data_IF_232413521634
#
_entry.id   IF_232413521634
#
_cell.length_a   1.000
_cell.length_b   1.000
_cell.length_c   1.000
_cell.angle_alpha   90.00
_cell.angle_beta   90.00
_cell.angle_gamma   90.00
#
_symmetry.space_group_name_H-M   'P 1'
#
loop_
_entity.id
_entity.type
_entity.pdbx_description
1 polymer ?
#
# COMPACT_ATOMS: atom_id res chain seq x y z
N UNK A 1 15.38 -27.31 -21.97
CA UNK A 1 15.81 -26.16 -23.03
C UNK A 1 16.64 -24.57 -21.75
N UNK A 2 17.79 -24.42 -21.87
CA UNK A 2 18.07 -23.47 -21.04
C UNK A 2 17.97 -22.09 -21.88
N UNK A 3 17.09 -21.49 -21.16
CA UNK A 3 17.29 -19.75 -21.42
C UNK A 3 17.85 -18.84 -21.11
N UNK A 4 19.01 -18.60 -21.73
CA UNK A 4 20.28 -18.12 -21.67
C UNK A 4 19.48 -16.58 -21.56
N UNK A 5 19.53 -15.76 -20.23
CA UNK A 5 19.23 -14.71 -19.87
C UNK A 5 20.18 -13.37 -20.91
N UNK A 6 20.05 -13.20 -22.07
CA UNK A 6 21.05 -11.88 -22.65
C UNK A 6 20.83 -10.72 -21.67
N UNK A 7 21.55 -10.15 -20.66
CA UNK A 7 21.95 -8.94 -19.65
C UNK A 7 22.22 -7.89 -20.84
N UNK A 8 21.25 -7.07 -21.56
CA UNK A 8 21.42 -6.05 -22.04
C UNK A 8 20.14 -4.89 -21.82
N UNK A 9 20.62 -3.77 -20.88
CA UNK A 9 20.38 -2.59 -21.02
C UNK A 9 21.05 -1.58 -20.22
N UNK A 10 21.87 -1.00 -20.61
CA UNK A 10 22.98 -0.39 -19.83
C UNK A 10 22.33 0.57 -18.57
N UNK A 11 22.08 0.54 -17.34
CA UNK A 11 21.74 1.09 -16.60
C UNK A 11 22.45 2.33 -16.53
N UNK A 12 21.60 3.44 -17.10
CA UNK A 12 21.91 4.99 -16.33
C UNK A 12 22.42 5.25 -14.99
N UNK A 13 23.42 5.65 -14.83
CA UNK A 13 23.70 5.94 -13.30
C UNK A 13 22.88 6.87 -12.70
N UNK A 14 21.92 6.30 -12.10
CA UNK A 14 21.12 7.59 -10.99
C UNK A 14 22.41 8.99 -10.82
N UNK A 15 21.38 9.82 -11.18
CA UNK A 15 21.71 11.41 -10.93
C UNK A 15 21.70 11.62 -9.71
N UNK A 16 22.45 12.84 -8.37
CA UNK A 16 22.32 12.81 -7.38
C UNK A 16 20.75 13.31 -7.11
N UNK A 17 20.13 13.91 -8.25
CA UNK A 17 18.94 14.55 -8.17
C UNK A 17 17.94 13.42 -8.07
N UNK A 18 18.53 11.82 -9.09
CA UNK A 18 17.18 11.42 -8.62
C UNK A 18 17.23 10.18 -7.49
N UNK A 19 18.41 10.57 -6.48
CA UNK A 19 18.70 10.20 -5.18
C UNK A 19 18.19 10.63 -3.71
N UNK A 20 17.69 12.15 -3.97
CA UNK A 20 17.22 13.07 -3.37
C UNK A 20 15.33 12.36 -2.75
N UNK A 21 15.72 12.68 -1.41
CA UNK A 21 14.50 11.89 -0.27
C UNK A 21 13.28 12.78 -0.86
N UNK A 22 12.61 11.76 -0.80
CA UNK A 22 11.17 12.32 -1.28
C UNK A 22 10.22 11.59 0.14
N UNK A 23 9.30 12.18 0.24
CA UNK A 23 8.17 12.12 0.95
C UNK A 23 6.70 12.02 0.43
N UNK A 24 5.58 10.67 -0.08
CA UNK A 24 4.43 11.19 -0.31
C UNK A 24 3.56 12.22 0.56
N UNK A 25 2.98 12.96 -0.56
CA UNK A 25 1.66 13.37 0.61
C UNK A 25 0.52 14.09 -0.76
N UNK A 26 -0.43 14.39 -0.15
CA UNK A 26 -1.28 14.75 -0.99
C UNK A 26 -2.59 16.42 -0.42
N UNK A 27 -2.76 17.53 -1.16
CA UNK A 27 -3.54 18.28 -0.86
C UNK A 27 -4.77 18.07 -1.30
N UNK A 28 -5.83 18.00 0.01
CA UNK A 28 -7.46 17.63 0.10
C UNK A 28 -8.17 19.32 -0.90
N UNK A 29 -8.88 18.66 -1.46
CA UNK A 29 -9.89 18.80 -1.80
C UNK A 29 -11.24 18.76 -1.85
N UNK A 30 -12.15 19.88 -1.88
CA UNK A 30 -13.48 19.18 -1.28
C UNK A 30 -13.83 17.48 -1.56
N UNK A 31 -14.84 16.85 -0.95
CA UNK A 31 -15.69 15.52 -1.35
C UNK A 31 -15.86 15.33 -2.72
N UNK A 32 -15.88 14.24 -3.06
CA UNK A 32 -15.69 13.86 -4.30
C UNK A 32 -14.62 14.41 -5.63
N UNK A 33 -14.15 15.25 -4.83
CA UNK A 33 -12.87 15.30 -5.94
C UNK A 33 -11.64 14.92 -5.75
N UNK A 34 -10.62 14.47 -6.59
CA UNK A 34 -9.59 13.62 -6.60
C UNK A 34 -8.48 14.53 -6.22
N UNK A 35 -7.67 14.78 -4.74
CA UNK A 35 -6.71 15.56 -4.64
C UNK A 35 -5.72 16.20 -5.62
N UNK A 36 -5.10 16.66 -5.63
CA UNK A 36 -3.62 17.21 -6.04
C UNK A 36 -2.76 16.33 -5.17
N UNK A 37 -1.35 16.38 -5.70
CA UNK A 37 -0.19 15.23 -5.62
C UNK A 37 1.00 16.16 -5.91
N UNK A 38 1.97 15.90 -5.49
CA UNK A 38 3.55 16.31 -4.77
C UNK A 38 3.85 17.02 -6.94
N UNK A 39 4.44 18.02 -7.05
CA UNK A 39 5.17 18.02 -8.36
C UNK A 39 5.90 16.97 -8.87
N UNK A 40 7.13 16.20 -7.99
CA UNK A 40 7.41 15.39 -8.51
C UNK A 40 6.60 14.18 -9.18
N UNK A 41 5.59 13.93 -8.91
CA UNK A 41 4.59 13.40 -9.94
C UNK A 41 4.60 13.00 -11.65
N UNK A 42 4.87 14.67 -11.82
CA UNK A 42 5.31 14.42 -13.26
C UNK A 42 6.40 14.41 -13.80
N UNK A 43 7.36 14.01 -13.13
CA UNK A 43 8.64 13.57 -13.68
C UNK A 43 8.14 11.89 -13.76
N UNK A 44 7.00 11.29 -13.12
CA UNK A 44 7.46 10.13 -13.16
C UNK A 44 7.00 9.22 -15.06
N UNK A 45 7.85 8.55 -15.38
CA UNK A 45 7.98 8.08 -16.29
C UNK A 45 6.41 6.72 -16.70
N UNK A 46 6.36 6.42 -17.83
CA UNK A 46 5.57 5.08 -17.63
C UNK A 46 6.22 3.69 -17.31
N UNK A 47 7.65 3.95 -17.10
CA UNK A 47 8.55 2.86 -16.63
C UNK A 47 8.42 2.95 -15.34
N UNK A 48 8.37 3.66 -14.81
CA UNK A 48 7.63 3.66 -13.25
C UNK A 48 6.41 3.84 -12.95
N UNK A 49 6.34 2.58 -12.73
CA UNK A 49 5.15 1.73 -12.08
C UNK A 49 5.14 2.37 -10.87
N UNK A 50 4.12 3.42 -10.64
CA UNK A 50 3.52 3.93 -9.46
C UNK A 50 1.80 4.52 -9.56
N UNK A 51 1.29 3.80 -8.35
CA UNK A 51 -0.51 4.27 -7.95
C UNK A 51 -0.63 4.58 -7.05
N UNK A 52 -1.76 6.06 -7.16
CA UNK A 52 -2.15 6.66 -5.83
C UNK A 52 -3.20 7.00 -5.98
N UNK A 53 -4.17 6.84 -7.26
CA UNK A 53 -5.65 6.64 -7.59
C UNK A 53 -5.88 5.72 -8.59
N UNK A 54 -6.47 5.04 -8.32
CA UNK A 54 -7.80 3.63 -9.01
C UNK A 54 -8.26 4.03 -9.75
N UNK A 55 -9.85 3.58 -10.24
CA UNK A 55 -10.84 4.00 -11.40
C UNK A 55 -12.25 3.86 -10.96
N UNK A 56 -13.04 4.35 -11.39
CA UNK A 56 -14.46 4.17 -11.36
C UNK A 56 -14.97 4.46 -10.10
N UNK A 57 -16.36 4.24 -9.64
CA UNK A 57 -16.28 4.51 -8.41
C UNK A 57 -16.54 3.41 -7.47
N UNK A 58 -15.11 3.38 -6.93
CA UNK A 58 -14.36 2.30 -6.19
C UNK A 58 -13.35 2.52 -5.30
N UNK A 59 -13.86 2.28 -3.98
CA UNK A 59 -12.64 2.42 -3.10
C UNK A 59 -11.43 1.05 -3.02
N UNK A 60 -10.33 1.46 -3.01
CA UNK A 60 -9.36 0.84 -2.32
C UNK A 60 -8.88 1.16 -1.52
N UNK A 61 -9.87 0.05 -0.22
CA UNK A 61 -8.93 -0.13 1.28
C UNK A 61 -7.93 -0.48 0.91
N UNK A 62 -6.63 0.37 1.67
CA UNK A 62 -5.21 -0.31 1.39
C UNK A 62 -4.54 -0.31 3.49
N UNK A 63 -4.28 -1.15 4.25
CA UNK A 63 -3.91 -1.71 5.18
C UNK A 63 -2.53 -2.09 5.53
N UNK A 64 -1.67 -0.89 6.11
CA UNK A 64 -0.42 -0.71 6.62
C UNK A 64 -0.12 -1.45 7.70
N UNK A 65 0.90 -2.77 7.59
CA UNK A 65 1.55 -3.31 8.98
C UNK A 65 2.38 -3.30 9.40
N UNK A 66 3.44 -1.95 9.14
CA UNK A 66 4.82 -1.32 9.19
C UNK A 66 5.42 -0.91 10.98
N UNK A 67 4.13 -1.02 11.85
CA UNK A 67 4.41 -0.96 13.10
C UNK A 67 3.89 -2.08 13.74
N UNK A 68 3.61 -1.88 15.19
CA UNK A 68 2.86 -2.37 16.20
C UNK A 68 1.64 -3.50 15.56
N UNK A 69 1.32 -4.07 15.82
CA UNK A 69 -0.19 -5.24 15.04
C UNK A 69 -0.93 -4.51 16.38
N UNK A 70 -2.34 -3.91 16.38
CA UNK A 70 -3.48 -3.91 16.76
C UNK A 70 -4.44 -5.03 16.80
N UNK A 71 -5.50 -5.23 17.28
CA UNK A 71 -6.62 -6.24 17.73
C UNK A 71 -7.08 -6.75 15.74
N UNK A 72 -6.02 -7.91 15.11
CA UNK A 72 -6.49 -8.51 14.48
C UNK A 72 -7.45 -8.94 14.15
N UNK A 73 -8.54 -10.24 15.68
CA UNK A 73 -10.27 -10.16 14.90
C UNK A 73 -10.94 -9.35 14.91
N UNK A 74 -10.94 -8.70 15.46
CA UNK A 74 -11.71 -7.11 15.09
C UNK A 74 -11.84 -6.96 13.91
N UNK A 75 -10.46 -6.51 13.29
CA UNK A 75 -10.55 -5.84 12.10
C UNK A 75 -11.11 -7.41 10.79
N UNK A 76 -10.59 -8.29 11.03
CA UNK A 76 -10.77 -9.20 10.32
C UNK A 76 -12.38 -9.61 10.39
N UNK A 77 -13.11 -9.37 11.63
CA UNK A 77 -14.86 -9.50 11.38
C UNK A 77 -15.18 -8.57 11.54
N UNK A 78 -14.62 -6.88 10.89
CA UNK A 78 -15.42 -6.11 10.65
C UNK A 78 -15.56 -6.41 8.66
N UNK A 79 -14.38 -6.54 8.53
CA UNK A 79 -14.36 -6.89 6.75
C UNK A 79 -15.40 -7.77 6.55
N UNK A 80 -15.04 -9.36 7.37
CA UNK A 80 -16.06 -10.16 7.17
C UNK A 80 -17.63 -10.12 7.07
N UNK A 81 -18.28 -9.64 8.32
CA UNK A 81 -19.73 -8.80 8.56
C UNK A 81 -19.91 -8.36 7.21
N UNK A 82 -18.55 -7.82 6.64
CA UNK A 82 -19.63 -6.60 5.78
C UNK A 82 -18.83 -6.90 3.77
N UNK A 83 -18.48 -8.40 4.37
CA UNK A 83 -18.09 -9.19 2.71
C UNK A 83 -17.38 -7.76 2.36
N UNK A 84 -16.45 -7.29 2.76
CA UNK A 84 -15.48 -6.65 2.32
C UNK A 84 -14.10 -6.79 2.11
N UNK A 85 -13.40 -7.06 1.01
CA UNK A 85 -11.80 -6.60 0.58
C UNK A 85 -11.15 -5.59 0.71
N UNK A 86 -9.92 -6.00 1.72
CA UNK A 86 -8.86 -5.04 1.83
C UNK A 86 -7.26 -4.92 0.78
N UNK A 87 -6.16 -4.29 1.02
CA UNK A 87 -5.19 -4.72 0.32
C UNK A 87 -4.13 -4.26 1.43
N UNK A 88 -3.67 -5.63 1.91
CA UNK A 88 -2.46 -5.37 2.96
C UNK A 88 -1.33 -5.01 2.72
N UNK A 89 -0.64 -4.06 3.25
CA UNK A 89 0.89 -4.41 2.73
C UNK A 89 1.35 -4.10 4.35
N UNK A 90 2.07 -5.46 4.23
CA UNK A 90 2.42 -6.09 5.80
C UNK A 90 4.39 -6.00 5.73
N UNK A 91 4.69 -5.57 7.01
CA UNK A 91 6.24 -6.05 6.78
C UNK A 91 6.48 -6.99 7.21
N UNK A 92 7.61 -7.65 6.65
CA UNK A 92 7.98 -9.53 7.26
C UNK A 92 8.16 -9.66 8.49
N UNK A 93 8.65 -8.79 9.26
CA UNK A 93 8.47 -9.02 10.75
C UNK A 93 7.27 -9.19 11.67
N UNK A 94 6.11 -8.69 10.60
CA UNK A 94 5.04 -9.21 11.46
C UNK A 94 4.51 -10.11 10.75
N UNK A 95 4.75 -10.55 9.29
CA UNK A 95 4.67 -11.78 8.65
C UNK A 95 4.74 -13.04 9.98
N UNK A 96 6.38 -12.73 10.30
CA UNK A 96 6.94 -13.58 11.06
C UNK A 96 6.54 -13.74 12.49
N UNK A 97 5.58 -12.59 12.79
CA UNK A 97 4.86 -12.42 14.27
C UNK A 97 3.46 -13.77 14.31
N UNK A 98 2.69 -12.97 13.01
CA UNK A 98 1.21 -13.78 13.01
C UNK A 98 1.45 -14.25 11.48
N UNK A 99 2.09 -15.50 11.60
CA UNK A 99 1.54 -15.95 10.45
C UNK A 99 0.34 -16.49 9.62
N UNK A 100 -0.43 -17.23 10.72
CA UNK A 100 -2.07 -17.65 10.97
C UNK A 100 -2.36 -16.26 10.31
N UNK A 101 -2.70 -15.16 10.55
CA UNK A 101 -3.22 -13.86 10.32
C UNK A 101 -3.02 -13.67 8.80
N UNK A 102 -2.13 -13.69 8.30
CA UNK A 102 -1.41 -13.81 6.97
C UNK A 102 -2.26 -14.78 6.23
N UNK A 103 -1.95 -15.92 6.70
CA UNK A 103 -2.97 -17.10 5.65
C UNK A 103 -4.47 -16.95 5.47
N UNK A 104 -4.65 -16.89 6.77
CA UNK A 104 -6.18 -15.58 6.76
C UNK A 104 -6.72 -14.99 6.03
N UNK A 105 -5.60 -13.99 5.74
CA UNK A 105 -5.95 -12.92 4.76
C UNK A 105 -6.22 -13.61 3.60
N UNK A 106 -4.95 -14.22 3.19
CA UNK A 106 -5.02 -14.76 1.63
C UNK A 106 -6.23 -16.01 1.51
N UNK A 107 -6.60 -17.32 2.88
CA UNK A 107 -7.95 -17.22 2.69
C UNK A 107 -9.09 -16.96 2.55
N UNK A 108 -9.43 -15.94 3.00
CA UNK A 108 -10.35 -15.03 3.04
C UNK A 108 -10.22 -13.79 1.67
N UNK A 109 -9.57 -13.84 0.37
CA UNK A 109 -9.09 -13.19 -0.73
C UNK A 109 -8.73 -12.06 -0.45
N UNK A 110 -8.99 -11.63 0.22
CA UNK A 110 -7.79 -10.28 0.58
C UNK A 110 -6.34 -10.16 -0.42
N UNK A 111 -5.78 -8.98 -1.15
CA UNK A 111 -4.74 -9.07 -1.35
C UNK A 111 -3.46 -8.62 -0.20
N UNK A 112 -2.53 -9.28 -0.24
CA UNK A 112 -1.44 -9.36 0.84
C UNK A 112 -0.20 -8.38 -0.47
N UNK A 113 0.51 -7.74 0.30
CA UNK A 113 1.49 -6.98 -0.69
C UNK A 113 2.56 -6.71 0.23
N UNK A 114 3.89 -6.65 -0.68
CA UNK A 114 5.38 -5.99 0.15
C UNK A 114 5.41 -4.98 0.55
N UNK A 115 5.86 -4.83 1.90
CA UNK A 115 6.54 -3.62 2.49
C UNK A 115 7.45 -3.63 3.34
N UNK A 116 8.44 -4.29 2.50
CA UNK A 116 10.02 -4.69 2.67
C UNK A 116 9.79 -5.94 4.25
N UNK A 117 11.07 -6.18 3.88
CA UNK A 117 11.23 -7.14 5.36
C UNK A 117 11.30 -6.60 6.50
N UNK A 118 11.59 -5.66 6.44
CA UNK A 118 12.25 -4.96 7.94
C UNK A 118 11.75 -3.66 8.35
N UNK A 119 10.89 -2.75 7.33
CA UNK A 119 10.42 -2.06 7.42
C UNK A 119 11.43 -0.24 7.70
N UNK A 120 12.54 -0.40 7.23
CA UNK A 120 13.64 0.46 7.27
C UNK A 120 13.43 1.51 5.88
N UNK A 121 13.85 2.66 6.23
CA UNK A 121 13.73 4.08 5.12
C UNK A 121 15.01 3.17 4.27
N UNK A 122 14.46 2.74 3.43
CA UNK A 122 14.91 3.02 1.84
C UNK A 122 16.06 3.97 1.37
N UNK A 123 15.83 5.09 1.65
CA UNK A 123 16.91 5.96 1.07
C UNK A 123 17.68 6.00 1.15
N UNK A 124 18.42 4.97 2.77
CA UNK A 124 19.57 5.03 3.42
C UNK A 124 20.48 3.73 3.20
N UNK A 125 19.95 2.86 2.05
CA UNK A 125 20.40 1.46 1.66
C UNK A 125 20.32 1.53 0.18
N UNK A 126 21.40 0.89 0.10
CA UNK A 126 21.82 0.71 -0.99
C UNK A 126 21.16 -0.38 -2.42
N UNK A 127 21.07 -0.31 -3.46
CA UNK A 127 20.20 -1.02 -4.12
C UNK A 127 19.96 -2.41 -4.05
N UNK A 128 21.61 -2.95 -3.53
CA UNK A 128 21.55 -4.43 -3.21
C UNK A 128 21.12 -4.92 -1.77
N UNK A 129 20.76 -3.56 -0.95
CA UNK A 129 19.73 -3.90 0.35
C UNK A 129 18.47 -3.87 0.13
N UNK A 130 18.07 -3.00 -1.25
CA UNK A 130 16.62 -2.64 -1.68
C UNK A 130 16.16 -4.20 -1.67
N UNK A 131 16.84 -4.53 -2.87
CA UNK A 131 16.78 -5.97 -3.87
C UNK A 131 16.59 -6.73 -2.40
N UNK A 132 17.54 -7.01 -1.33
CA UNK A 132 17.32 -8.09 -0.63
C UNK A 132 16.14 -8.02 0.17
N UNK A 133 15.92 -6.47 0.82
CA UNK A 133 14.99 -6.29 1.74
C UNK A 133 13.25 -6.99 0.76
N UNK A 134 13.13 -7.01 -0.57
CA UNK A 134 12.11 -7.15 -1.46
C UNK A 134 11.97 -8.74 -1.24
N UNK A 135 13.29 -9.31 -1.80
CA UNK A 135 13.04 -10.63 -2.43
C UNK A 135 13.40 -11.56 -1.16
N UNK A 136 13.58 -11.57 0.12
CA UNK A 136 13.82 -11.82 1.24
C UNK A 136 12.44 -12.22 1.91
N UNK A 137 11.31 -10.90 1.84
CA UNK A 137 9.78 -10.59 2.15
C UNK A 137 9.17 -11.79 0.94
N UNK A 138 9.70 -11.48 -0.24
CA UNK A 138 9.04 -12.73 -0.97
C UNK A 138 8.92 -14.23 -1.08
N UNK A 139 10.10 -14.55 -0.24
CA UNK A 139 10.60 -15.76 0.26
C UNK A 139 9.53 -16.39 1.32
N UNK A 140 9.62 -15.31 2.25
CA UNK A 140 9.13 -15.07 3.88
C UNK A 140 7.09 -15.81 3.16
N UNK A 141 7.17 -14.58 2.81
CA UNK A 141 5.41 -14.76 2.36
C UNK A 141 5.33 -16.27 1.57
N UNK A 142 6.12 -16.65 0.99
CA UNK A 142 5.46 -18.12 -0.21
C UNK A 142 6.18 -19.05 1.01
N UNK A 143 6.80 -19.30 1.75
CA UNK A 143 7.07 -20.02 2.77
C UNK A 143 5.53 -19.95 3.74
N UNK A 144 5.13 -18.92 4.29
CA UNK A 144 4.02 -19.13 5.11
C UNK A 144 2.48 -19.36 4.39
N UNK A 145 2.43 -18.96 2.97
CA UNK A 145 0.98 -18.87 2.42
C UNK A 145 1.39 -19.80 1.15
N UNK A 146 2.69 -20.32 0.58
CA UNK A 146 2.97 -21.46 -0.33
C UNK A 146 2.19 -20.84 -1.73
N UNK A 147 2.24 -19.57 -1.84
CA UNK A 147 2.06 -18.69 -2.86
C UNK A 147 2.98 -17.59 -3.36
N UNK A 148 2.85 -17.32 -4.31
CA UNK A 148 4.06 -16.12 -4.81
C UNK A 148 3.06 -14.86 -4.59
N UNK A 149 4.15 -14.05 -3.79
CA UNK A 149 3.64 -12.70 -3.95
C UNK A 149 2.87 -11.63 -4.97
N UNK A 150 1.85 -10.95 -4.54
CA UNK A 150 1.15 -10.28 -6.03
C UNK A 150 2.21 -8.47 -5.83
N UNK A 151 2.86 -8.51 -7.06
CA UNK A 151 3.61 -7.39 -7.30
C UNK A 151 3.10 -5.79 -6.72
N UNK A 152 2.66 -5.96 -5.90
CA UNK A 152 2.35 -4.40 -5.67
C UNK A 152 3.56 -4.39 -4.39
N UNK A 153 3.56 -3.39 -4.55
CA UNK A 153 4.89 -2.78 -3.16
C UNK A 153 3.93 -0.86 -2.43
N UNK A 154 4.89 -0.84 -0.95
CA UNK A 154 4.98 0.09 -0.61
C UNK A 154 5.77 0.94 -0.13
N UNK A 155 6.42 1.65 0.04
CA UNK A 155 7.80 2.11 0.47
C UNK A 155 7.66 2.48 1.77
N UNK A 156 8.24 2.14 2.97
CA UNK A 156 7.85 2.42 4.16
C UNK A 156 7.97 3.98 4.33
N UNK A 157 7.20 4.48 5.26
CA UNK A 157 6.92 5.83 5.84
C UNK A 157 6.72 6.73 4.40
N UNK A 158 6.19 6.54 3.17
CA UNK A 158 5.83 6.70 1.93
C UNK A 158 7.38 7.28 1.47
N UNK A 159 8.66 7.26 1.76
CA UNK A 159 9.98 7.46 2.08
C UNK A 159 10.07 7.27 0.85
N UNK A 160 10.66 7.85 -0.21
CA UNK A 160 11.40 6.81 -2.00
C UNK A 160 12.33 8.11 -2.51
N UNK A 161 12.46 7.81 -3.59
CA UNK A 161 13.73 8.62 -4.60
C UNK A 161 12.58 7.67 -6.05
N UNK A 162 13.45 8.92 -6.71
CA UNK A 162 13.13 8.66 -8.39
C UNK A 162 13.86 7.61 -8.80
N UNK A 163 15.21 7.59 -8.23
CA UNK A 163 16.22 6.16 -8.55
C UNK A 163 15.25 4.77 -7.75
N UNK A 164 14.80 4.57 -7.00
CA UNK A 164 13.94 3.79 -6.03
C UNK A 164 12.56 3.59 -6.78
N UNK A 165 12.27 4.06 -7.25
CA UNK A 165 10.98 4.18 -7.63
C UNK A 165 11.15 3.10 -8.87
N UNK A 166 12.02 4.02 -10.06
CA UNK A 166 12.54 2.90 -10.52
C UNK A 166 13.01 1.21 -10.54
N UNK A 167 13.81 1.22 -9.87
CA UNK A 167 14.38 0.14 -9.18
C UNK A 167 13.66 -0.85 -8.80
N UNK A 168 12.70 -0.65 -8.30
CA UNK A 168 11.48 -1.18 -7.81
C UNK A 168 10.41 -1.55 -8.94
N UNK A 169 10.29 -0.68 -10.03
CA UNK A 169 9.69 -0.92 -11.12
C UNK A 169 10.78 -1.99 -12.22
N UNK A 170 11.49 -2.22 -12.06
CA UNK A 170 12.70 -2.64 -13.01
C UNK A 170 12.49 -4.27 -11.70
N UNK A 171 12.30 -4.31 -10.88
CA UNK A 171 12.09 -5.55 -10.07
C UNK A 171 10.57 -5.83 -10.54
N UNK A 172 9.66 -5.39 -11.34
CA UNK A 172 8.09 -5.97 -11.61
C UNK A 172 7.36 -5.36 -10.70
N UNK A 173 7.39 -4.78 -9.58
CA UNK A 173 6.55 -3.53 -9.00
C UNK A 173 5.96 -2.92 -9.36
N UNK A 174 4.58 -2.68 -8.83
CA UNK A 174 4.04 -1.06 -8.95
C UNK A 174 3.95 -0.78 -7.57
N UNK A 175 4.43 0.35 -7.16
CA UNK A 175 4.48 1.03 -6.17
C UNK A 175 3.41 1.85 -5.94
N UNK A 176 2.71 1.43 -4.60
CA UNK A 176 1.08 1.88 -4.22
C UNK A 176 1.26 3.25 -3.19
N UNK A 177 1.24 4.06 -3.49
CA UNK A 177 0.88 5.50 -2.70
C UNK A 177 -0.88 5.27 -2.12
N UNK A 178 -0.86 6.20 -1.97
CA UNK A 178 -2.82 7.04 -1.62
C UNK A 178 -3.28 8.76 -2.03
N UNK A 179 -4.51 8.40 -1.87
CA UNK A 179 -5.02 9.78 -2.02
C UNK A 179 -6.22 10.04 -1.33
N UNK A 180 -5.96 9.45 -0.14
CA UNK A 180 -6.64 9.65 1.30
C UNK A 180 -6.08 8.99 2.37
N UNK A 181 -5.58 9.05 3.44
CA UNK A 181 -5.21 8.80 4.91
C UNK A 181 -5.39 9.30 5.67
N UNK A 182 -5.70 7.88 7.09
CA UNK A 182 -6.05 8.51 8.00
C UNK A 182 -4.36 9.00 9.14
N UNK A 183 -5.00 10.11 9.94
CA UNK A 183 -3.50 10.33 10.46
C UNK A 183 -3.74 9.59 11.84
N UNK A 184 -3.07 8.53 12.10
CA UNK A 184 -3.44 7.61 12.68
C UNK A 184 -2.13 6.80 13.67
N UNK A 185 -0.89 7.58 13.65
CA UNK A 185 0.69 7.74 13.60
C UNK A 185 0.43 8.46 15.70
N UNK A 186 -0.63 8.96 15.89
CA UNK A 186 -1.28 9.60 17.09
C UNK A 186 -2.55 9.39 17.94
N UNK A 187 -2.20 9.21 19.25
CA UNK A 187 -3.96 9.13 19.77
C UNK A 187 -4.82 10.00 19.18
N UNK A 188 -6.17 9.84 19.18
CA UNK A 188 -7.00 10.87 18.60
C UNK A 188 -7.68 11.36 19.62
N UNK A 189 -8.19 12.83 19.37
CA UNK A 189 -9.37 13.49 20.07
C UNK A 189 -10.17 12.63 20.73
N UNK A 190 -11.01 12.69 19.26
CA UNK A 190 -12.80 12.22 19.01
C UNK A 190 -12.71 10.52 19.01
N UNK A 191 -11.45 10.12 19.30
CA UNK A 191 -11.51 8.17 19.39
C UNK A 191 -11.91 7.71 17.65
N UNK A 192 -12.27 7.01 17.57
CA UNK A 192 -12.77 6.10 16.19
C UNK A 192 -13.72 7.36 15.34
N UNK A 193 -14.32 8.27 15.76
CA UNK A 193 -15.12 9.35 14.80
C UNK A 193 -14.73 10.15 14.23
N UNK A 194 -13.26 10.22 14.12
CA UNK A 194 -11.95 10.95 13.61
C UNK A 194 -11.39 10.11 12.38
N UNK A 195 -11.03 8.95 12.68
CA UNK A 195 -11.09 7.69 11.24
C UNK A 195 -11.79 8.23 9.99
N UNK A 196 -13.34 7.82 11.15
CA UNK A 196 -14.23 7.95 9.89
C UNK A 196 -14.64 9.03 9.34
N UNK A 197 -14.52 10.24 9.82
CA UNK A 197 -14.59 11.69 9.28
C UNK A 197 -13.49 11.85 8.33
N UNK A 198 -12.11 11.49 8.74
CA UNK A 198 -10.94 11.80 7.77
C UNK A 198 -11.54 10.89 6.59
N UNK A 199 -12.14 9.65 6.44
CA UNK A 199 -12.15 8.77 5.40
C UNK A 199 -13.66 9.53 4.69
N UNK A 200 -14.65 10.02 5.10
CA UNK A 200 -16.09 10.11 4.68
C UNK A 200 -16.16 11.60 4.41
N UNK A 201 -14.84 12.60 4.73
CA UNK A 201 -15.12 13.83 3.99
C UNK A 201 -14.23 13.72 2.75
N UNK A 202 -13.29 12.91 2.48
CA UNK A 202 -12.22 13.05 1.54
C UNK A 202 -12.77 11.96 0.52
N UNK A 203 -13.73 11.18 0.42
CA UNK A 203 -14.21 10.36 -0.60
C UNK A 203 -14.23 10.44 -1.97
N UNK A 204 -13.70 10.42 -2.95
CA UNK A 204 -13.47 10.60 -4.35
C UNK A 204 -13.38 8.84 -5.35
N UNK A 205 -13.48 9.23 -6.36
CA UNK A 205 -13.85 8.25 -7.35
C UNK A 205 -12.44 7.47 -7.41
N UNK A 206 -12.44 6.43 -7.76
CA UNK A 206 -10.63 5.34 -7.14
C UNK A 206 -9.87 6.11 -6.52
N UNK A 207 -10.71 5.87 -4.69
CA UNK A 207 -9.80 6.54 -3.54
C UNK A 207 -9.03 5.05 -3.54
N UNK A 208 -8.19 5.50 -3.15
CA UNK A 208 -6.66 4.64 -2.41
C UNK A 208 -6.75 5.23 -1.12
N UNK A 209 -7.00 4.46 -0.28
CA UNK A 209 -6.80 4.85 1.54
C UNK A 209 -5.82 3.91 2.33
N UNK A 210 -5.18 5.09 2.79
CA UNK A 210 -4.57 4.50 3.96
C UNK A 210 -4.43 4.23 5.13
N UNK A 211 -4.60 3.48 5.78
CA UNK A 211 -5.22 3.09 7.25
C UNK A 211 -4.05 2.34 7.77
N UNK A 212 -3.80 2.39 8.87
CA UNK A 212 -2.49 1.41 10.09
C UNK A 212 -3.27 0.40 11.00
N UNK A 213 -3.04 -0.62 10.48
CA UNK A 213 -3.34 -1.89 11.76
C UNK A 213 -2.82 -1.46 12.60
N UNK A 214 -1.86 -1.01 13.00
CA UNK A 214 -1.60 -0.32 14.35
C UNK A 214 -2.83 0.58 15.55
N UNK A 215 -3.22 1.17 14.69
CA UNK A 215 -4.07 2.36 15.51
C UNK A 215 -5.68 1.70 16.14
N UNK A 216 -5.78 1.55 17.48
CA UNK A 216 -7.23 1.14 17.63
C UNK A 216 -8.31 2.18 17.49
N UNK A 217 -8.28 3.09 17.51
CA UNK A 217 -9.45 4.18 16.78
C UNK A 217 -9.54 3.75 15.20
N UNK A 218 -8.69 3.57 14.53
CA UNK A 218 -9.04 2.92 13.06
C UNK A 218 -9.85 1.74 12.90
N UNK A 219 -9.24 0.42 13.77
CA UNK A 219 -9.92 -0.63 13.77
C UNK A 219 -11.23 -0.47 13.95
N UNK A 220 -11.48 0.58 15.62
CA UNK A 220 -12.94 0.62 16.00
C UNK A 220 -14.00 1.44 14.80
N UNK A 221 -13.51 2.01 14.48
CA UNK A 221 -14.04 2.51 13.11
C UNK A 221 -14.35 1.91 11.99
N UNK A 222 -13.81 1.25 11.41
CA UNK A 222 -13.60 0.25 10.47
C UNK A 222 -14.92 -0.76 10.25
N UNK A 223 -15.86 -0.97 10.77
CA UNK A 223 -17.17 -1.33 10.64
C UNK A 223 -17.74 0.11 10.22
N UNK A 224 -17.74 0.94 10.65
CA UNK A 224 -18.34 2.37 10.50
C UNK A 224 -18.25 2.94 8.85
N UNK A 225 -16.94 2.71 8.82
CA UNK A 225 -16.36 3.57 7.70
C UNK A 225 -16.59 2.35 6.25
N UNK A 226 -16.38 1.38 6.63
CA UNK A 226 -17.52 0.40 5.19
C UNK A 226 -18.66 0.39 4.90
N UNK A 227 -19.82 0.52 5.62
CA UNK A 227 -21.01 0.70 5.67
C UNK A 227 -21.27 2.53 5.07
N UNK A 228 -20.40 3.39 5.49
CA UNK A 228 -20.73 4.68 5.16
C UNK A 228 -20.38 4.99 3.70
N UNK A 229 -19.06 3.97 3.45
CA UNK A 229 -18.49 4.15 2.01
C UNK A 229 -19.71 3.86 1.22
N UNK A 230 -20.36 2.47 1.49
CA UNK A 230 -21.21 1.90 0.54
C UNK A 230 -22.69 2.71 0.38
N UNK A 231 -22.78 3.49 1.56
CA UNK A 231 -23.78 4.50 1.42
C UNK A 231 -23.68 5.56 0.50
N UNK A 232 -22.30 5.96 0.26
CA UNK A 232 -21.93 6.77 -0.30
C UNK A 232 -21.95 6.20 -1.97
N UNK A 233 -22.64 5.54 -1.72
CA UNK A 233 -22.37 4.11 -3.68
C UNK A 233 -21.35 4.05 -3.97
N UNK A 234 -20.41 3.52 -2.90
CA UNK A 234 -18.94 3.65 -3.90
C UNK A 234 -18.53 1.37 -3.38
N UNK A 235 -18.02 1.03 -4.22
CA UNK A 235 -17.83 -0.48 -4.14
C UNK A 235 -16.43 -0.60 -3.59
N UNK A 236 -15.86 -1.70 -2.78
CA UNK A 236 -14.58 -1.82 -2.29
C UNK A 236 -14.12 -3.35 -3.27
N UNK A 237 -12.71 -2.66 -3.86
CA UNK A 237 -12.15 -2.83 -4.96
C UNK A 237 -10.78 -3.47 -4.46
N UNK A 238 -10.00 -4.69 -4.67
CA UNK A 238 -8.26 -4.72 -4.66
C UNK A 238 -7.91 -4.33 -6.09
N UNK A 239 -6.69 -3.92 -5.27
CA UNK A 239 -5.43 -2.98 -6.52
C UNK A 239 -5.56 -4.20 -7.80
N UNK A 240 -5.93 -5.69 -7.70
CA UNK A 240 -5.44 -6.46 -9.38
C UNK A 240 -7.09 -6.28 -10.26
N UNK A 241 -7.73 -5.50 -9.86
CA UNK A 241 -8.73 -4.73 -10.12
C UNK A 241 -8.93 -4.13 -11.21
N UNK A 242 -7.81 -2.91 -10.83
CA UNK A 242 -7.64 -1.88 -11.67
C UNK A 242 -6.84 -2.71 -13.09
N UNK A 243 -7.38 -2.24 -14.00
CA UNK A 243 -6.99 -2.36 -15.54
C UNK A 243 -5.53 -2.13 -15.70
N UNK A 244 -5.04 -2.76 -16.49
CA UNK A 244 -3.14 -2.97 -16.50
C UNK A 244 -3.14 -1.61 -17.31
N UNK A 245 -4.02 -1.23 -18.04
CA UNK A 245 -4.06 0.47 -18.76
C UNK A 245 -4.24 1.29 -18.20
N UNK A 246 -4.54 1.41 -17.07
CA UNK A 246 -4.97 2.37 -15.79
C UNK A 246 -3.54 2.78 -15.06
N UNK A 247 -2.37 1.75 -14.71
CA UNK A 247 -1.12 1.66 -13.62
C UNK A 247 -0.14 2.08 -15.08
#
# INVERSE_FOLDING_TARGET
>A
MSATYQSGTGTKSASANDKKALSWYYMKKPKGQVPSFPNETKSFTKDMKALWVGTGKKVYLTIDTGGPMGDTELLLKSLKDNDAKANFFIAGYNVKKDPDFVRQLVADGHLVANHTMTHTDMNKQTDAQVKKEIQDYEKLYKEVTGQDIQPYFRFPYGSYNMHLLSLVSEMGYTSVFWSTAMRDWEPRKNGADDPYNDIMNNLHDGNIILMHQGSEENIQALDRIIKGVREAGYEFALLSDIPASAK
#
